data_IF_672742136524
#
_entry.id   IF_672742136524
#
_cell.length_a   1.000
_cell.length_b   1.000
_cell.length_c   1.000
_cell.angle_alpha   90.00
_cell.angle_beta   90.00
_cell.angle_gamma   90.00
#
_symmetry.space_group_name_H-M   'P 1'
#
loop_
_entity.id
_entity.type
_entity.pdbx_description
1 polymer ?
#
# COMPACT_ATOMS: atom_id res chain seq x y z
N UNK A 1 -55.37 32.61 1.84
CA UNK A 1 -55.35 32.95 0.41
C UNK A 1 -53.46 32.90 -0.10
N UNK A 2 -52.51 31.95 0.27
CA UNK A 2 -51.22 32.03 0.09
C UNK A 2 -50.91 30.75 -1.38
N UNK A 3 -51.64 30.56 -1.53
CA UNK A 3 -51.54 29.02 -2.46
C UNK A 3 -50.53 29.62 -3.70
N UNK A 4 -50.32 30.24 -4.75
CA UNK A 4 -49.62 30.23 -5.48
C UNK A 4 -48.21 30.94 -5.23
N UNK A 5 -48.25 32.00 -4.58
CA UNK A 5 -47.05 32.50 -4.50
C UNK A 5 -45.76 31.91 -3.48
N UNK A 6 -46.53 31.22 -2.75
CA UNK A 6 -45.34 30.67 -2.34
C UNK A 6 -44.87 29.26 -2.22
N UNK A 7 -45.54 28.70 -3.48
CA UNK A 7 -44.97 27.62 -4.44
C UNK A 7 -44.12 27.48 -5.38
N UNK A 8 -44.41 29.20 -5.93
CA UNK A 8 -42.86 29.36 -6.87
C UNK A 8 -42.08 30.15 -6.24
N UNK A 9 -42.20 30.43 -4.68
CA UNK A 9 -40.98 30.92 -4.18
C UNK A 9 -40.20 29.46 -3.90
N UNK A 10 -41.02 28.32 -3.44
CA UNK A 10 -40.57 27.02 -2.99
C UNK A 10 -39.41 26.54 -4.25
N UNK A 11 -40.32 26.54 -5.36
CA UNK A 11 -39.72 26.06 -6.20
C UNK A 11 -38.46 26.76 -7.05
N UNK A 12 -38.69 28.82 -6.88
CA UNK A 12 -37.34 29.37 -7.13
C UNK A 12 -35.91 29.30 -6.01
N UNK A 13 -36.27 28.66 -4.56
CA UNK A 13 -35.39 28.03 -3.84
C UNK A 13 -34.88 26.91 -4.04
N UNK A 14 -35.76 26.01 -4.34
CA UNK A 14 -35.06 24.32 -4.85
C UNK A 14 -34.15 24.57 -6.15
N UNK A 15 -34.36 25.02 -6.99
CA UNK A 15 -33.96 25.08 -8.54
C UNK A 15 -32.68 26.56 -8.00
N UNK A 16 -32.69 27.28 -7.14
CA UNK A 16 -31.71 28.40 -7.42
C UNK A 16 -30.45 28.25 -6.10
N UNK A 17 -31.29 27.16 -4.88
CA UNK A 17 -29.77 26.32 -4.26
C UNK A 17 -29.01 25.31 -4.49
N UNK A 18 -29.63 24.55 -5.66
CA UNK A 18 -28.32 23.91 -5.98
C UNK A 18 -27.50 24.56 -7.33
N UNK A 19 -27.99 25.42 -7.88
CA UNK A 19 -27.40 26.15 -9.11
C UNK A 19 -26.09 26.44 -8.52
N UNK A 20 -26.83 27.79 -7.55
CA UNK A 20 -25.53 28.11 -6.50
C UNK A 20 -24.78 27.85 -5.43
N UNK A 21 -25.07 26.58 -5.01
CA UNK A 21 -24.02 25.86 -4.77
C UNK A 21 -23.16 25.23 -5.62
N UNK A 22 -23.65 24.92 -6.87
CA UNK A 22 -22.65 24.30 -7.93
C UNK A 22 -21.85 25.29 -8.46
N UNK A 23 -22.45 26.85 -8.63
CA UNK A 23 -21.64 27.47 -9.23
C UNK A 23 -20.65 27.65 -8.49
N UNK A 24 -20.99 27.55 -6.66
CA UNK A 24 -19.76 28.33 -6.27
C UNK A 24 -18.71 27.04 -5.85
N UNK A 25 -18.89 26.10 -6.01
CA UNK A 25 -18.17 24.87 -5.51
C UNK A 25 -18.13 24.40 -6.46
N UNK A 26 -18.40 24.58 -7.96
CA UNK A 26 -18.29 23.62 -9.17
C UNK A 26 -17.11 24.50 -10.10
N UNK A 27 -16.57 25.48 -9.79
CA UNK A 27 -15.90 26.01 -10.64
C UNK A 27 -14.64 26.30 -9.86
N UNK A 28 -14.01 25.38 -8.64
CA UNK A 28 -13.20 25.54 -7.66
C UNK A 28 -12.78 24.50 -7.18
N UNK A 29 -13.53 23.21 -7.53
CA UNK A 29 -13.63 22.06 -6.95
C UNK A 29 -11.69 21.61 -6.47
N UNK A 30 -11.28 21.63 -7.79
CA UNK A 30 -9.65 20.85 -8.00
C UNK A 30 -9.14 21.76 -7.37
N UNK A 31 -9.28 23.14 -7.05
CA UNK A 31 -8.17 23.92 -5.83
C UNK A 31 -8.95 23.68 -4.42
N UNK A 32 -10.05 23.17 -4.31
CA UNK A 32 -10.68 23.56 -2.64
C UNK A 32 -10.52 21.74 -2.73
N UNK A 33 -10.40 20.96 -3.22
CA UNK A 33 -10.42 19.25 -2.70
C UNK A 33 -8.94 18.52 -3.36
N UNK A 34 -8.21 19.06 -3.79
CA UNK A 34 -6.79 18.73 -4.07
C UNK A 34 -6.36 18.53 -2.74
N UNK A 35 -5.56 17.30 -2.47
CA UNK A 35 -4.78 17.43 -1.77
C UNK A 35 -3.34 17.22 -2.15
N UNK A 36 -2.67 18.02 -1.68
CA UNK A 36 -1.45 18.48 -1.96
C UNK A 36 -0.56 17.25 -1.53
N UNK A 37 0.26 16.38 -2.67
CA UNK A 37 1.07 15.20 -2.20
C UNK A 37 0.08 14.04 -2.18
N UNK A 38 -1.09 14.13 -2.72
CA UNK A 38 -1.86 12.90 -2.76
C UNK A 38 -0.69 11.74 -2.89
N UNK A 39 -0.08 11.96 -4.54
CA UNK A 39 0.38 11.06 -4.91
C UNK A 39 2.23 10.90 -4.26
N UNK A 40 3.10 9.56 -3.96
CA UNK A 40 4.03 9.97 -3.23
C UNK A 40 4.88 10.58 -4.32
N UNK A 41 5.72 11.26 -3.76
CA UNK A 41 6.80 11.80 -4.73
C UNK A 41 7.99 10.34 -5.37
N UNK A 42 7.80 10.88 -6.58
CA UNK A 42 8.86 10.01 -7.68
C UNK A 42 10.36 9.67 -6.95
N UNK A 43 10.93 10.90 -6.10
CA UNK A 43 11.73 10.53 -4.72
C UNK A 43 11.75 9.53 -3.94
N UNK A 44 10.46 9.15 -3.70
CA UNK A 44 9.98 8.21 -2.46
C UNK A 44 9.68 6.66 -3.32
N UNK A 45 9.07 6.75 -4.59
CA UNK A 45 9.08 5.43 -5.23
C UNK A 45 10.78 4.94 -5.52
N UNK A 46 10.74 3.61 -5.38
CA UNK A 46 11.95 2.95 -5.28
C UNK A 46 12.33 3.15 -7.21
N UNK A 47 13.52 3.34 -6.86
CA UNK A 47 13.94 4.02 -8.11
C UNK A 47 15.08 2.20 -8.34
N UNK A 48 14.15 1.85 -9.35
CA UNK A 48 15.60 0.49 -10.22
C UNK A 48 16.55 0.98 -10.40
N UNK A 49 18.00 0.33 -9.88
CA UNK A 49 19.13 1.09 -10.45
C UNK A 49 19.37 0.55 -11.95
N UNK A 50 19.47 1.30 -12.58
CA UNK A 50 19.31 1.57 -14.06
C UNK A 50 20.97 1.47 -14.60
N UNK A 51 22.26 1.41 -13.70
CA UNK A 51 23.70 1.83 -14.13
C UNK A 51 23.99 -0.41 -13.83
N UNK A 52 24.63 -0.86 -14.78
CA UNK A 52 25.28 -2.16 -15.23
C UNK A 52 25.84 -2.16 -13.90
N UNK A 53 26.54 -1.83 -13.05
CA UNK A 53 27.49 -2.03 -11.98
C UNK A 53 26.54 -1.71 -10.73
N UNK A 54 26.09 -1.35 -10.79
CA UNK A 54 25.16 -0.97 -9.80
C UNK A 54 23.88 -2.32 -9.77
N UNK A 55 23.01 -2.44 -10.66
CA UNK A 55 22.60 -4.08 -11.10
C UNK A 55 23.67 -5.03 -10.38
N UNK A 56 24.91 -5.36 -10.64
CA UNK A 56 25.96 -6.43 -10.61
C UNK A 56 25.70 -6.24 -9.28
N UNK A 57 26.01 -5.60 -8.30
CA UNK A 57 26.37 -5.19 -6.70
C UNK A 57 24.87 -5.82 -6.22
N UNK A 58 23.89 -4.82 -6.60
CA UNK A 58 22.63 -5.73 -5.80
C UNK A 58 22.18 -7.04 -6.32
N UNK A 59 22.84 -7.47 -7.42
CA UNK A 59 22.42 -9.33 -7.31
C UNK A 59 23.43 -10.03 -6.50
N UNK A 60 24.63 -9.16 -7.04
CA UNK A 60 25.63 -10.20 -5.57
C UNK A 60 25.43 -10.07 -4.57
N UNK A 61 24.78 -8.53 -3.49
CA UNK A 61 23.81 -8.69 -2.58
C UNK A 61 22.89 -10.06 -2.56
N UNK A 62 21.64 -9.82 -3.49
CA UNK A 62 20.41 -10.89 -3.21
C UNK A 62 21.37 -12.14 -2.85
N UNK A 63 22.17 -13.10 -3.70
CA UNK A 63 23.05 -13.92 -4.27
C UNK A 63 23.15 -14.18 -2.62
N UNK A 64 24.17 -13.57 -1.80
CA UNK A 64 24.61 -13.26 -0.43
C UNK A 64 23.50 -14.06 0.34
N UNK A 65 22.81 -13.20 0.36
CA UNK A 65 21.60 -13.17 1.53
C UNK A 65 20.72 -14.83 1.19
N UNK A 66 20.45 -14.86 -0.46
CA UNK A 66 19.68 -16.42 -0.43
C UNK A 66 20.51 -17.29 -0.03
N UNK A 67 21.87 -17.40 -0.11
CA UNK A 67 23.04 -18.58 0.28
C UNK A 67 22.85 -18.50 1.99
N UNK A 68 22.92 -17.91 2.47
CA UNK A 68 22.65 -17.63 3.82
C UNK A 68 21.28 -17.99 5.12
N UNK A 69 20.09 -17.54 4.03
CA UNK A 69 18.98 -18.44 3.83
C UNK A 69 18.72 -19.74 4.08
N UNK A 70 19.63 -20.14 3.05
CA UNK A 70 19.34 -21.53 2.74
C UNK A 70 20.31 -22.27 3.44
N UNK A 71 21.54 -21.89 4.27
CA UNK A 71 22.55 -22.33 5.01
C UNK A 71 21.58 -22.25 6.34
N UNK A 72 21.16 -21.58 6.98
CA UNK A 72 20.24 -21.42 8.09
C UNK A 72 19.31 -22.58 8.06
N UNK A 73 18.65 -22.95 6.69
CA UNK A 73 17.38 -24.15 6.89
C UNK A 73 18.20 -25.32 7.03
N UNK A 74 18.96 -25.16 6.06
CA UNK A 74 19.62 -27.06 6.57
C UNK A 74 20.90 -26.88 7.65
N UNK A 75 20.69 -25.83 8.34
CA UNK A 75 21.30 -26.23 9.93
C UNK A 75 19.96 -26.50 10.87
N UNK A 76 19.08 -25.99 10.84
CA UNK A 76 17.97 -25.70 11.66
C UNK A 76 17.28 -27.32 11.19
N UNK A 77 17.03 -27.63 10.13
CA UNK A 77 16.90 -29.18 9.36
C UNK A 77 17.88 -29.87 9.83
N UNK A 78 19.42 -30.18 9.89
CA UNK A 78 20.14 -31.19 10.26
C UNK A 78 19.43 -30.93 11.99
N UNK A 79 20.08 -30.06 12.71
CA UNK A 79 19.76 -29.97 14.11
C UNK A 79 18.49 -30.78 14.51
N UNK A 80 17.06 -30.41 14.08
CA UNK A 80 15.76 -31.20 14.44
C UNK A 80 16.17 -32.77 14.19
N UNK A 81 17.08 -33.20 12.79
CA UNK A 81 16.82 -34.47 12.77
C UNK A 81 18.34 -35.33 13.31
N UNK A 82 18.43 -34.59 14.15
CA UNK A 82 19.66 -35.51 15.15
C UNK A 82 19.16 -35.44 16.41
N UNK A 83 18.05 -34.47 16.78
CA UNK A 83 17.96 -34.52 17.96
C UNK A 83 16.85 -35.70 17.80
N UNK A 84 15.19 -35.84 17.05
CA UNK A 84 14.67 -36.81 16.61
C UNK A 84 15.30 -37.96 16.81
N UNK A 85 16.07 -38.02 15.82
CA UNK A 85 16.99 -39.67 16.08
C UNK A 85 17.99 -40.02 17.58
N UNK A 86 18.27 -39.18 18.16
CA UNK A 86 18.43 -38.82 19.60
C UNK A 86 17.33 -39.23 20.82
N UNK A 87 16.21 -39.33 20.17
CA UNK A 87 14.90 -39.36 20.98
C UNK A 87 14.50 -40.50 20.67
N UNK A 88 14.46 -40.82 19.58
CA UNK A 88 14.13 -42.60 18.89
C UNK A 88 15.04 -43.62 19.48
N UNK A 89 16.47 -43.01 19.42
CA UNK A 89 17.40 -44.21 20.19
C UNK A 89 17.55 -44.23 21.83
N UNK A 90 16.84 -43.24 22.63
CA UNK A 90 16.63 -43.18 24.00
C UNK A 90 15.50 -44.38 24.00
N UNK A 91 14.12 -44.08 23.09
CA UNK A 91 13.36 -44.53 23.27
C UNK A 91 13.03 -46.22 23.02
N UNK A 92 14.34 -46.47 22.22
CA UNK A 92 14.60 -48.46 21.73
C UNK A 92 15.18 -48.68 23.18
N UNK A 93 15.71 -47.90 24.16
CA UNK A 93 16.48 -48.15 24.91
C UNK A 93 16.10 -48.60 26.59
N UNK A 94 14.33 -48.11 26.54
CA UNK A 94 13.65 -48.18 27.98
C UNK A 94 12.98 -49.31 27.39
#
# INVERSE_FOLDING_TARGET
>A
MGGFNLEVFKFSMYITFPIAIMYYYGTNLDNRFSVPGFWPKSEESYRIPFDREEIKAELERLKKRRLELREKRLRDTSAQKKEEKSLDANKEQN
#
